data_IF_956167298207
#
_entry.id   IF_956167298207
#
_cell.length_a   1.000
_cell.length_b   1.000
_cell.length_c   1.000
_cell.angle_alpha   90.00
_cell.angle_beta   90.00
_cell.angle_gamma   90.00
#
_symmetry.space_group_name_H-M   'P 1'
#
loop_
_entity.id
_entity.type
_entity.pdbx_description
1 polymer ?
#
# COMPACT_ATOMS: atom_id res chain seq x y z
N UNK A 1 4.71 -9.79 -0.06
CA UNK A 1 4.10 -11.04 -0.49
C UNK A 1 4.67 -11.12 -1.64
N UNK A 2 5.25 -10.51 -2.51
CA UNK A 2 6.25 -11.09 -3.05
C UNK A 2 6.88 -12.48 -3.03
N UNK A 3 7.42 -12.44 -2.22
CA UNK A 3 7.89 -13.60 -1.15
C UNK A 3 6.72 -14.64 -0.78
N UNK A 4 5.28 -14.30 -0.69
CA UNK A 4 4.70 -15.36 -0.52
C UNK A 4 4.45 -15.61 -2.05
N UNK A 5 4.24 -15.15 -2.96
CA UNK A 5 3.77 -15.77 -4.27
C UNK A 5 5.39 -16.71 -4.71
N UNK A 6 6.57 -16.21 -4.28
CA UNK A 6 7.94 -16.42 -5.22
C UNK A 6 8.84 -17.57 -4.58
N UNK A 7 8.33 -17.61 -3.29
CA UNK A 7 9.49 -18.27 -1.95
C UNK A 7 8.62 -19.80 -2.40
N UNK A 8 7.20 -19.91 -1.91
CA UNK A 8 6.40 -20.70 -1.89
C UNK A 8 6.01 -21.88 -2.77
N UNK A 9 6.66 -21.27 -4.35
CA UNK A 9 6.18 -22.17 -5.62
C UNK A 9 4.90 -22.08 -5.86
N UNK A 10 4.65 -22.85 -6.77
CA UNK A 10 3.45 -23.34 -7.23
C UNK A 10 2.79 -24.55 -6.83
N UNK A 11 3.40 -25.15 -5.95
CA UNK A 11 3.10 -26.26 -5.58
C UNK A 11 1.63 -26.20 -4.35
N UNK A 12 2.60 -24.73 -3.29
CA UNK A 12 1.77 -24.92 -2.23
C UNK A 12 1.04 -23.82 -2.41
N UNK A 13 0.89 -22.92 -3.60
CA UNK A 13 -0.72 -22.22 -3.93
C UNK A 13 -1.55 -23.01 -4.63
N UNK A 14 -1.33 -24.57 -5.48
CA UNK A 14 -2.47 -25.20 -5.58
C UNK A 14 -3.01 -25.50 -4.57
N UNK A 15 -2.24 -26.18 -3.57
CA UNK A 15 -2.74 -26.73 -2.30
C UNK A 15 -3.68 -25.88 -1.07
N UNK A 16 -3.65 -24.38 -1.69
CA UNK A 16 -4.13 -23.89 -0.84
C UNK A 16 -5.30 -22.85 -1.76
N UNK A 17 -5.87 -23.37 -2.92
CA UNK A 17 -6.56 -22.95 -3.46
C UNK A 17 -7.87 -23.07 -2.63
N UNK A 18 -8.36 -21.54 -3.02
CA UNK A 18 -10.13 -21.58 -2.12
C UNK A 18 -9.96 -20.89 -0.96
N UNK A 19 -8.60 -20.85 -0.76
CA UNK A 19 -8.14 -20.10 1.09
C UNK A 19 -7.98 -19.10 1.34
N UNK A 20 -8.67 -18.43 2.49
CA UNK A 20 -8.79 -16.74 2.51
C UNK A 20 -7.28 -16.20 2.95
N UNK A 21 -6.44 -15.68 2.23
CA UNK A 21 -5.60 -14.68 2.44
C UNK A 21 -5.49 -13.68 2.76
N UNK A 22 -4.56 -13.07 3.71
CA UNK A 22 -4.25 -11.05 3.99
C UNK A 22 -3.06 -11.43 3.10
N UNK A 23 -3.01 -10.24 2.44
CA UNK A 23 -1.88 -9.50 1.66
C UNK A 23 -0.71 -8.78 2.52
N UNK A 24 0.35 -9.16 2.71
CA UNK A 24 1.20 -8.52 3.64
C UNK A 24 2.24 -7.37 2.95
N UNK A 25 2.47 -6.21 2.59
CA UNK A 25 2.87 -5.13 2.33
C UNK A 25 4.03 -4.28 3.35
N UNK A 26 4.83 -3.60 2.30
CA UNK A 26 5.83 -2.81 3.31
C UNK A 26 5.48 -1.20 3.06
N UNK A 27 5.22 -0.74 1.53
CA UNK A 27 4.68 0.45 1.67
C UNK A 27 3.87 0.60 0.56
N UNK A 28 2.95 1.43 0.51
CA UNK A 28 1.97 1.57 -0.49
C UNK A 28 2.19 3.13 -0.96
N UNK A 29 2.69 3.32 -2.23
CA UNK A 29 2.40 4.00 -2.92
C UNK A 29 1.27 4.82 -3.68
N UNK A 30 1.45 4.11 -5.20
CA UNK A 30 0.44 4.24 -6.16
C UNK A 30 -0.53 2.87 -5.92
N UNK A 31 -0.29 1.78 -5.46
CA UNK A 31 -1.11 0.63 -4.72
C UNK A 31 -0.67 -0.05 -6.12
N UNK A 32 -0.04 0.26 -7.66
CA UNK A 32 -0.43 -0.41 -8.84
C UNK A 32 0.33 -2.04 -8.73
N UNK A 33 1.91 -2.73 -7.93
CA UNK A 33 2.61 -3.32 -7.66
C UNK A 33 1.54 -4.49 -6.70
N UNK A 34 1.19 -4.03 -5.51
CA UNK A 34 0.61 -4.72 -4.49
C UNK A 34 -0.95 -5.39 -4.70
N UNK A 35 -1.53 -4.43 -5.94
CA UNK A 35 -2.70 -4.72 -6.10
C UNK A 35 -2.73 -5.77 -7.68
N UNK A 36 -1.57 -5.53 -8.17
CA UNK A 36 -1.45 -6.72 -9.30
C UNK A 36 -1.33 -8.02 -8.36
N UNK A 37 -0.29 -8.07 -7.50
CA UNK A 37 -0.05 -9.59 -6.06
C UNK A 37 -1.64 -9.85 -5.87
N UNK A 38 -2.54 -9.10 -5.92
CA UNK A 38 -4.15 -9.13 -5.61
C UNK A 38 -4.50 -9.76 -6.57
N UNK A 39 -4.58 -9.30 -7.58
CA UNK A 39 -4.91 -9.88 -9.37
C UNK A 39 -4.52 -11.28 -9.02
N UNK A 40 -2.96 -11.82 -9.46
CA UNK A 40 -2.79 -12.71 -9.16
C UNK A 40 -3.20 -13.72 -8.65
N UNK A 41 -3.17 -13.59 -7.16
CA UNK A 41 -3.54 -14.15 -5.97
C UNK A 41 -5.46 -14.98 -6.31
N UNK A 42 -6.31 -13.96 -7.03
CA UNK A 42 -7.46 -14.00 -7.05
C UNK A 42 -7.19 -15.05 -8.27
N UNK A 43 -6.81 -15.09 -9.27
CA UNK A 43 -6.45 -15.77 -10.71
C UNK A 43 -6.75 -17.34 -10.44
N UNK A 44 -5.66 -17.00 -9.28
CA UNK A 44 -4.76 -18.64 -8.57
C UNK A 44 -6.34 -19.25 -7.97
N UNK A 45 -7.46 -18.59 -7.63
CA UNK A 45 -8.51 -18.86 -6.56
C UNK A 45 -8.53 -18.62 -5.49
N UNK A 46 -7.52 -18.03 -4.83
CA UNK A 46 -7.28 -17.21 -3.88
C UNK A 46 -8.66 -16.17 -2.93
N UNK A 47 -9.09 -16.28 -2.47
CA UNK A 47 -10.10 -15.33 -1.80
C UNK A 47 -8.99 -14.32 -0.73
N UNK A 48 -9.08 -13.14 -1.84
CA UNK A 48 -7.86 -11.86 -0.81
C UNK A 48 -8.81 -11.20 0.12
N UNK A 49 -9.22 -11.31 1.22
CA UNK A 49 -9.91 -10.86 2.48
C UNK A 49 -9.08 -9.07 2.40
N UNK A 50 -8.25 -8.93 2.51
CA UNK A 50 -7.83 -7.62 2.68
C UNK A 50 -5.94 -7.58 2.25
N UNK A 51 -5.55 -6.32 3.03
CA UNK A 51 -4.26 -5.93 2.94
C UNK A 51 -3.75 -5.07 3.93
N UNK A 52 -2.60 -5.36 4.34
CA UNK A 52 -1.63 -4.59 5.48
C UNK A 52 -0.82 -4.37 5.48
N UNK A 53 -0.05 -3.57 5.28
CA UNK A 53 0.68 -2.51 5.38
C UNK A 53 1.40 -1.70 6.34
N UNK A 54 2.36 -1.53 6.29
CA UNK A 54 3.49 -0.96 6.90
C UNK A 54 2.96 0.89 7.18
N UNK A 55 3.42 1.17 5.51
CA UNK A 55 3.44 2.59 5.64
C UNK A 55 2.18 3.00 3.97
N UNK A 56 1.73 3.90 4.14
CA UNK A 56 0.99 4.20 2.96
C UNK A 56 1.35 5.56 2.63
N UNK A 57 1.47 6.47 1.81
CA UNK A 57 1.41 7.82 1.32
C UNK A 57 -0.05 8.53 1.15
N UNK A 58 -0.75 7.82 1.49
CA UNK A 58 -2.43 8.03 1.04
C UNK A 58 -2.54 8.91 0.06
N UNK A 59 -1.97 8.88 -1.18
CA UNK A 59 -2.13 9.25 -2.25
C UNK A 59 -3.90 8.69 -2.84
N UNK A 60 -4.53 9.85 -3.82
CA UNK A 60 -6.01 9.81 -3.75
C UNK A 60 -5.86 8.30 -4.96
N UNK A 61 -5.19 8.48 -5.95
CA UNK A 61 -5.22 7.67 -6.85
C UNK A 61 -4.66 6.04 -6.59
N UNK A 62 -4.42 6.07 -5.41
CA UNK A 62 -4.20 4.79 -4.46
C UNK A 62 -5.23 4.25 -3.74
N UNK A 63 -6.25 5.06 -3.15
CA UNK A 63 -6.93 4.83 -2.38
C UNK A 63 -8.24 4.65 -3.11
N UNK A 64 -8.21 5.04 -4.92
CA UNK A 64 -9.36 5.08 -5.71
C UNK A 64 -9.30 3.63 -6.13
N UNK A 65 -7.82 3.26 -6.72
CA UNK A 65 -7.50 1.86 -6.68
C UNK A 65 -7.50 0.59 -6.39
N UNK A 66 -7.60 1.02 -4.82
CA UNK A 66 -7.84 -0.33 -3.52
C UNK A 66 -9.41 -0.09 -3.75
N UNK A 67 -10.39 0.74 -3.90
CA UNK A 67 -11.73 0.56 -3.58
C UNK A 67 -12.41 -0.15 -5.31
N UNK A 68 -11.90 0.37 -6.03
CA UNK A 68 -12.28 -0.41 -7.47
C UNK A 68 -11.75 -1.60 -7.30
N UNK A 69 -11.07 -1.76 -6.85
CA UNK A 69 -10.40 -3.86 -6.51
C UNK A 69 -10.98 -4.06 -5.44
N UNK A 70 -11.67 -3.58 -4.88
CA UNK A 70 -12.63 -4.29 -3.63
C UNK A 70 -11.78 -4.95 -2.49
N UNK A 71 -10.36 -3.97 -2.34
CA UNK A 71 -9.68 -4.62 -1.22
C UNK A 71 -9.81 -3.22 -0.09
N UNK A 72 -9.45 -4.08 1.16
CA UNK A 72 -9.19 -3.27 2.45
C UNK A 72 -8.07 -3.30 2.74
N UNK A 73 -7.26 -1.71 2.68
CA UNK A 73 -6.28 -1.77 3.17
C UNK A 73 -6.29 -1.39 4.54
N UNK A 74 -5.71 -2.10 5.56
CA UNK A 74 -5.01 -1.21 6.74
C UNK A 74 -3.24 -1.12 6.84
N UNK A 75 -3.28 0.38 7.58
CA UNK A 75 -2.08 0.58 7.58
C UNK A 75 -1.68 0.85 9.21
N UNK A 76 -0.37 0.95 9.47
CA UNK A 76 0.36 1.02 10.49
C UNK A 76 0.54 2.57 10.58
N UNK A 77 0.36 3.06 9.67
CA UNK A 77 1.08 4.62 9.57
C UNK A 77 0.63 5.17 8.50
N UNK A 78 1.00 6.10 8.50
CA UNK A 78 0.91 6.73 6.92
C UNK A 78 1.50 7.99 6.89
N UNK A 79 1.45 9.08 5.98
CA UNK A 79 2.50 10.40 5.93
C UNK A 79 1.84 10.89 6.38
N UNK A 80 0.73 11.51 6.99
CA UNK A 80 0.42 12.56 7.65
C UNK A 80 0.98 12.17 9.43
N UNK A 81 0.65 11.40 9.40
CA UNK A 81 0.99 10.70 11.01
C UNK A 81 2.83 10.89 10.88
N UNK A 82 3.69 10.74 10.04
CA UNK A 82 4.59 10.67 9.93
C UNK A 82 5.62 12.24 10.27
N UNK A 83 4.49 13.01 9.44
CA UNK A 83 4.62 14.73 8.98
C UNK A 83 5.04 14.93 10.08
N UNK A 84 3.62 14.70 10.98
CA UNK A 84 3.09 15.14 12.37
C UNK A 84 4.50 14.91 13.13
N UNK A 85 4.72 13.50 13.23
CA UNK A 85 5.30 13.10 14.26
C UNK A 85 7.11 14.20 13.99
N UNK A 86 7.40 14.01 12.60
CA UNK A 86 8.99 14.71 12.29
C UNK A 86 8.95 16.32 12.39
N UNK A 87 7.49 16.65 12.73
CA UNK A 87 7.52 18.27 13.45
C UNK A 87 7.83 18.32 14.63
N UNK A 88 7.18 17.37 15.49
CA UNK A 88 7.11 17.17 16.59
C UNK A 88 8.22 17.25 17.28
N UNK A 89 9.07 15.98 16.69
CA UNK A 89 10.66 15.52 17.26
C UNK A 89 11.75 16.89 16.44
N UNK A 90 11.22 17.74 15.92
CA UNK A 90 12.67 18.61 15.33
C UNK A 90 12.75 18.07 14.06
N UNK A 91 12.56 17.24 13.36
CA UNK A 91 13.27 16.86 11.86
C UNK A 91 13.04 17.76 10.91
N UNK A 92 12.11 18.59 10.90
CA UNK A 92 11.20 19.74 9.92
C UNK A 92 10.35 20.49 10.60
N UNK A 93 10.33 21.43 10.24
CA UNK A 93 9.84 22.68 10.52
C UNK A 93 8.39 22.97 9.95
N UNK A 94 7.58 23.85 10.41
CA UNK A 94 6.76 24.50 10.28
C UNK A 94 6.18 24.82 8.82
N UNK A 95 7.08 25.26 8.24
CA UNK A 95 7.12 25.96 7.00
C UNK A 95 7.17 24.97 6.25
N UNK A 96 7.83 23.84 6.54
CA UNK A 96 8.56 22.76 5.76
C UNK A 96 7.07 21.86 5.44
N UNK A 97 5.86 21.47 6.93
CA UNK A 97 4.94 20.92 6.71
C UNK A 97 3.76 21.21 5.84
N UNK A 98 4.06 22.35 5.27
CA UNK A 98 3.35 23.36 3.80
C UNK A 98 3.21 22.57 2.74
N UNK A 99 4.73 22.18 2.34
CA UNK A 99 5.50 21.87 1.08
C UNK A 99 5.41 20.34 1.55
N UNK A 100 5.34 19.85 2.38
CA UNK A 100 5.25 18.82 2.28
C UNK A 100 3.74 17.77 1.57
N UNK A 101 2.79 18.83 2.39
CA UNK A 101 1.37 18.31 1.90
C UNK A 101 1.05 18.91 0.19
N UNK A 102 1.67 19.90 -0.02
CA UNK A 102 2.12 20.57 -1.26
C UNK A 102 2.50 19.32 -2.36
N UNK A 103 3.84 18.55 -2.18
CA UNK A 103 4.03 18.01 -2.59
C UNK A 103 2.86 16.46 -2.62
N UNK A 104 2.56 15.67 -2.14
CA UNK A 104 1.73 14.82 -1.65
C UNK A 104 0.39 15.07 -2.83
N UNK A 105 -0.02 16.33 -3.17
CA UNK A 105 -1.44 15.90 -3.77
C UNK A 105 -0.67 15.85 -4.86
N UNK A 106 0.26 16.07 -5.70
CA UNK A 106 0.84 15.84 -6.78
C UNK A 106 1.89 15.63 -6.97
N UNK A 107 2.78 14.52 -6.77
CA UNK A 107 4.24 14.57 -6.54
C UNK A 107 4.91 14.37 -7.91
N UNK A 108 4.17 13.65 -8.70
CA UNK A 108 4.22 13.60 -10.55
C UNK A 108 4.83 14.75 -11.03
N UNK A 109 4.42 15.73 -10.85
CA UNK A 109 4.43 17.16 -11.36
C UNK A 109 5.04 18.22 -10.39
N UNK A 110 5.91 17.99 -9.22
CA UNK A 110 6.30 18.90 -8.53
C UNK A 110 7.18 19.25 -8.66
N UNK A 111 7.54 20.56 -8.84
CA UNK A 111 8.09 21.76 -9.57
C UNK A 111 8.69 21.53 -11.24
N UNK A 112 7.60 21.13 -11.92
CA UNK A 112 7.75 20.96 -12.66
C UNK A 112 7.37 22.56 -13.58
#
# INVERSE_FOLDING_TARGET
>A
IRDLVRSRGLGDVYKRQGSKVVVVEDLISTGGSSLKAVAALREAGFEVVGMVASYTYGFPVAEEAFREAHVKLVTLTDYEHVVEKALETGYIKEDEVAMLHDWRKDPANWKK
#
